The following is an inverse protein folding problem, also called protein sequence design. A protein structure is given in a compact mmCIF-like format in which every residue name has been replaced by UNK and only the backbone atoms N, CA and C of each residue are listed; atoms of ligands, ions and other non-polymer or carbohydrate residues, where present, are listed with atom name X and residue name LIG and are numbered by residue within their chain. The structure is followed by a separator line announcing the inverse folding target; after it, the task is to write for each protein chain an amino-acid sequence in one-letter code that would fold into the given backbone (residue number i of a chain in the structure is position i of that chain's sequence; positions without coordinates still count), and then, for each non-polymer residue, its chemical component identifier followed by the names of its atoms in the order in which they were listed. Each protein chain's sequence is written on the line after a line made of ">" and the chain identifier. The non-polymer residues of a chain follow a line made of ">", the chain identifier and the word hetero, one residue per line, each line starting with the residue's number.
data_IF_970461723257
#
_entry.id   IF_970461723257
#
_cell.length_a   1.000
_cell.length_b   1.000
_cell.length_c   1.000
_cell.angle_alpha   90.00
_cell.angle_beta   90.00
_cell.angle_gamma   90.00
#
_symmetry.space_group_name_H-M   'P 1'
#
loop_
_entity.id
_entity.type
_entity.pdbx_description
1 polymer ?
#
# COMPACT_ATOMS: atom_id res chain seq x y z
N UNK A 1 3.41 -33.20 -40.83
CA UNK A 1 2.26 -32.87 -40.11
C UNK A 1 2.17 -32.46 -38.60
N UNK A 2 2.60 -33.40 -37.80
CA UNK A 2 2.70 -33.54 -36.58
C UNK A 2 2.64 -31.59 -36.01
N UNK A 3 4.05 -31.45 -36.79
CA UNK A 3 4.27 -30.09 -36.26
C UNK A 3 3.45 -28.67 -36.59
N UNK A 4 2.79 -28.56 -37.84
CA UNK A 4 1.69 -27.52 -37.85
C UNK A 4 0.53 -27.61 -37.06
N UNK A 5 0.02 -28.87 -36.60
CA UNK A 5 -1.05 -29.01 -35.48
C UNK A 5 -0.82 -28.37 -34.52
N UNK A 6 0.23 -29.17 -34.03
CA UNK A 6 0.91 -27.89 -32.68
C UNK A 6 0.98 -26.94 -32.72
N UNK A 7 1.63 -26.27 -33.75
CA UNK A 7 2.33 -24.67 -33.56
C UNK A 7 0.72 -23.66 -33.31
N UNK A 8 -0.20 -24.42 -34.46
CA UNK A 8 -1.60 -24.40 -34.50
C UNK A 8 -2.47 -24.30 -32.80
N UNK A 9 -1.87 -25.53 -32.43
CA UNK A 9 -2.94 -25.27 -30.91
C UNK A 9 -2.37 -24.71 -29.72
N UNK A 10 -0.63 -24.05 -30.12
CA UNK A 10 -0.02 -23.46 -29.39
C UNK A 10 -0.45 -21.80 -29.30
N UNK A 11 -0.18 -21.52 -31.19
CA UNK A 11 -1.03 -20.32 -31.06
C UNK A 11 -2.60 -19.74 -31.18
N UNK A 12 -3.47 -21.02 -30.76
CA UNK A 12 -4.43 -20.63 -30.19
C UNK A 12 -4.90 -20.87 -28.71
N UNK A 13 -3.98 -21.15 -27.77
CA UNK A 13 -3.53 -21.01 -26.59
C UNK A 13 -2.91 -19.80 -26.20
N UNK A 14 -1.96 -19.11 -26.95
CA UNK A 14 -2.16 -17.68 -26.71
C UNK A 14 -2.64 -16.47 -26.96
N UNK A 15 -4.15 -16.86 -27.88
CA UNK A 15 -5.37 -15.87 -28.26
C UNK A 15 -6.20 -16.18 -26.89
N UNK A 16 -5.54 -17.49 -26.12
CA UNK A 16 -7.09 -17.17 -25.24
C UNK A 16 -6.24 -16.98 -23.92
N UNK A 17 -5.32 -16.31 -23.85
CA UNK A 17 -4.37 -15.91 -22.48
C UNK A 17 -5.42 -14.67 -22.23
N UNK A 18 -5.60 -13.49 -23.20
CA UNK A 18 -6.80 -12.24 -22.46
C UNK A 18 -8.17 -12.65 -22.24
N UNK A 19 -8.39 -14.04 -22.49
CA UNK A 19 -9.45 -14.13 -21.80
C UNK A 19 -9.33 -14.73 -19.83
N UNK A 20 -8.77 -14.74 -19.51
CA UNK A 20 -7.95 -15.56 -18.12
C UNK A 20 -8.03 -14.18 -17.15
N UNK A 21 -7.56 -12.89 -18.08
CA UNK A 21 -7.80 -12.17 -16.96
C UNK A 21 -9.18 -11.33 -16.22
N UNK A 22 -9.65 -12.11 -15.15
CA UNK A 22 -11.20 -11.87 -15.30
C UNK A 22 -10.85 -10.53 -14.52
N UNK A 23 -11.49 -9.58 -14.91
CA UNK A 23 -11.60 -8.31 -14.01
C UNK A 23 -12.29 -8.47 -12.61
N UNK A 24 -11.69 -8.12 -11.66
CA UNK A 24 -11.70 -7.50 -10.45
C UNK A 24 -12.10 -6.13 -10.61
N UNK A 25 -13.47 -6.18 -10.99
CA UNK A 25 -13.95 -4.61 -10.72
C UNK A 25 -13.66 -4.46 -9.64
N UNK A 26 -13.18 -3.64 -8.85
CA UNK A 26 -12.62 -3.06 -7.62
C UNK A 26 -13.85 -1.96 -7.86
N UNK A 27 -15.32 -1.83 -7.64
CA UNK A 27 -15.97 -0.57 -7.41
C UNK A 27 -15.55 0.44 -6.78
N UNK A 28 -14.80 1.29 -6.84
CA UNK A 28 -14.37 2.51 -5.46
C UNK A 28 -14.57 3.70 -6.42
N UNK A 29 -15.86 4.31 -6.56
CA UNK A 29 -16.14 5.70 -6.98
C UNK A 29 -15.67 6.94 -5.98
N UNK A 30 -14.45 7.19 -7.10
CA UNK A 30 -13.98 8.62 -6.27
C UNK A 30 -13.15 8.89 -7.32
N UNK A 31 -13.28 10.60 -6.87
CA UNK A 31 -12.40 11.43 -8.16
C UNK A 31 -10.72 11.44 -7.77
N UNK A 32 -10.25 10.06 -8.60
CA UNK A 32 -8.92 9.83 -8.14
C UNK A 32 -8.42 10.00 -9.32
N UNK A 33 -7.21 11.52 -9.23
CA UNK A 33 -6.73 12.24 -9.82
C UNK A 33 -5.86 11.16 -11.09
N UNK A 34 -6.31 11.84 -12.33
CA UNK A 34 -5.71 11.22 -13.53
C UNK A 34 -4.74 10.94 -13.80
N UNK A 35 -3.67 10.81 -12.87
CA UNK A 35 -2.18 10.84 -12.84
C UNK A 35 -2.12 8.94 -11.88
N UNK A 36 -2.92 9.31 -11.23
CA UNK A 36 -2.72 8.23 -10.21
C UNK A 36 -2.99 6.82 -11.16
N UNK A 37 -4.38 6.85 -11.85
CA UNK A 37 -5.00 6.17 -12.78
C UNK A 37 -4.13 5.17 -13.79
N UNK A 38 -3.08 6.41 -14.50
CA UNK A 38 -2.25 6.60 -14.99
C UNK A 38 -1.02 5.36 -14.56
N UNK A 39 -0.61 5.61 -13.29
CA UNK A 39 0.33 4.69 -12.59
C UNK A 39 -0.39 3.46 -12.31
N UNK A 40 -1.55 3.38 -12.02
CA UNK A 40 -2.31 2.35 -11.64
C UNK A 40 -1.86 0.88 -12.96
N UNK A 41 -2.43 1.75 -13.88
CA UNK A 41 -2.95 1.18 -15.75
C UNK A 41 -1.41 0.43 -16.21
N UNK A 42 -0.11 1.66 -15.39
CA UNK A 42 1.00 1.11 -16.42
C UNK A 42 1.68 0.31 -15.16
N UNK A 43 1.10 -0.03 -14.01
CA UNK A 43 1.84 -1.09 -13.46
C UNK A 43 1.11 -2.38 -13.62
N UNK A 44 -0.19 -2.56 -14.10
CA UNK A 44 -0.88 -3.66 -14.39
C UNK A 44 -0.65 -3.94 -15.76
N UNK A 45 -0.17 -2.90 -16.78
CA UNK A 45 0.39 -3.31 -17.96
C UNK A 45 1.75 -3.76 -18.24
N UNK A 46 2.47 -3.51 -17.25
CA UNK A 46 3.81 -3.97 -17.05
C UNK A 46 4.20 -5.40 -16.47
N UNK A 47 2.83 -5.94 -15.62
CA UNK A 47 2.69 -7.41 -15.03
C UNK A 47 2.11 -8.34 -16.48
N UNK A 48 1.05 -7.99 -17.03
CA UNK A 48 0.52 -8.43 -18.69
C UNK A 48 1.67 -8.42 -19.51
N UNK A 49 2.57 -7.54 -19.74
CA UNK A 49 3.77 -7.35 -20.93
C UNK A 49 4.50 -8.25 -20.38
N UNK A 50 4.95 -9.13 -19.05
CA UNK A 50 5.54 -9.77 -18.18
C UNK A 50 5.41 -11.15 -18.80
N UNK A 51 4.17 -11.01 -18.54
CA UNK A 51 3.24 -12.72 -18.61
C UNK A 51 3.14 -13.01 -19.88
N UNK A 52 2.92 -11.84 -20.40
CA UNK A 52 2.88 -12.18 -22.23
C UNK A 52 4.18 -12.58 -22.76
N UNK A 53 4.86 -11.91 -22.85
CA UNK A 53 6.82 -12.12 -23.00
C UNK A 53 7.44 -13.55 -22.63
N UNK A 54 6.83 -13.93 -21.26
CA UNK A 54 7.13 -14.79 -20.19
C UNK A 54 6.45 -16.42 -21.37
N UNK A 55 5.58 -16.14 -21.55
CA UNK A 55 4.60 -17.12 -22.23
C UNK A 55 5.47 -17.65 -24.14
N UNK A 56 5.65 -16.23 -24.30
CA UNK A 56 6.35 -15.92 -25.83
C UNK A 56 7.14 -16.78 -25.69
N UNK A 57 8.30 -16.25 -24.57
CA UNK A 57 9.73 -16.83 -24.79
C UNK A 57 9.74 -18.71 -24.10
N UNK A 58 8.93 -18.83 -23.38
CA UNK A 58 8.91 -20.15 -23.39
C UNK A 58 8.00 -21.25 -24.43
N UNK A 59 7.35 -20.46 -25.40
CA UNK A 59 7.20 -21.04 -26.97
C UNK A 59 8.51 -20.62 -27.45
N UNK A 60 9.12 -20.11 -27.87
CA UNK A 60 10.57 -19.57 -28.48
C UNK A 60 11.26 -21.47 -28.00
N UNK A 61 11.63 -20.71 -27.10
CA UNK A 61 12.54 -21.77 -26.57
C UNK A 61 11.84 -22.80 -26.20
N UNK A 62 10.99 -23.52 -26.24
CA UNK A 62 10.41 -25.00 -26.66
C UNK A 62 10.14 -25.27 -28.29
N UNK A 63 9.95 -24.67 -29.00
CA UNK A 63 10.28 -24.98 -30.43
C UNK A 63 11.70 -25.16 -30.47
N UNK A 64 12.71 -24.20 -29.64
CA UNK A 64 13.89 -24.87 -30.02
C UNK A 64 14.54 -25.95 -29.60
N UNK A 65 13.80 -26.61 -28.48
CA UNK A 65 14.38 -28.10 -28.30
C UNK A 65 13.92 -29.09 -28.73
N UNK A 66 12.45 -28.74 -29.40
CA UNK A 66 11.86 -30.04 -30.27
C UNK A 66 12.30 -29.81 -31.64
N UNK A 67 13.24 -28.84 -32.46
CA UNK A 67 12.99 -29.42 -33.83
C UNK A 67 14.71 -29.71 -33.97
N UNK A 68 14.30 -31.07 -33.92
CA UNK A 68 15.95 -32.01 -33.87
C UNK A 68 17.15 -31.63 -35.40
N UNK A 69 16.22 -30.35 -36.19
CA UNK A 69 17.07 -29.97 -37.01
C UNK A 69 16.82 -28.56 -37.89
N UNK A 70 16.79 -27.50 -36.80
CA UNK A 70 16.86 -26.11 -36.99
C UNK A 70 17.54 -25.83 -38.43
N UNK A 71 17.17 -25.16 -39.53
CA UNK A 71 17.56 -24.71 -40.66
C UNK A 71 18.55 -23.27 -39.78
N UNK A 72 19.83 -22.73 -40.20
CA UNK A 72 20.11 -21.57 -39.79
C UNK A 72 18.99 -20.16 -39.79
N UNK A 73 18.56 -20.61 -40.56
CA UNK A 73 17.82 -19.09 -40.68
C UNK A 73 16.79 -19.12 -39.68
N UNK A 74 16.10 -20.45 -39.01
CA UNK A 74 15.72 -20.85 -38.09
C UNK A 74 15.85 -20.18 -36.52
N UNK A 75 17.75 -20.79 -36.47
CA UNK A 75 18.31 -20.13 -35.55
C UNK A 75 17.80 -19.07 -35.17
N UNK A 76 18.24 -18.36 -36.16
CA UNK A 76 18.58 -16.87 -36.29
C UNK A 76 17.09 -16.26 -35.55
N UNK A 77 15.84 -16.75 -36.32
CA UNK A 77 14.45 -16.25 -35.88
C UNK A 77 14.46 -16.59 -34.65
N UNK A 78 14.82 -17.66 -34.00
CA UNK A 78 14.01 -17.88 -32.34
C UNK A 78 15.26 -17.10 -31.79
N UNK A 79 16.65 -16.95 -32.05
CA UNK A 79 17.04 -16.36 -31.10
C UNK A 79 17.31 -14.95 -30.93
N UNK A 80 16.68 -14.30 -32.40
CA UNK A 80 16.51 -12.95 -31.93
C UNK A 80 15.08 -12.80 -31.65
N UNK A 81 14.47 -13.51 -32.04
CA UNK A 81 13.40 -13.48 -30.96
C UNK A 81 12.82 -13.45 -29.84
N UNK A 82 13.98 -13.95 -28.93
CA UNK A 82 13.82 -14.00 -28.05
C UNK A 82 14.56 -13.13 -26.94
N UNK A 83 15.54 -12.20 -27.89
CA UNK A 83 16.24 -10.67 -27.68
C UNK A 83 15.64 -10.11 -27.50
N UNK A 84 14.66 -9.69 -28.84
CA UNK A 84 14.15 -8.61 -29.13
C UNK A 84 12.72 -8.89 -27.98
N UNK A 85 12.23 -9.61 -27.76
CA UNK A 85 10.78 -9.77 -26.79
C UNK A 85 11.16 -9.52 -25.17
N UNK A 86 12.77 -9.98 -24.83
CA UNK A 86 13.10 -9.78 -23.37
C UNK A 86 13.49 -8.25 -23.38
N UNK A 87 14.42 -7.85 -24.70
CA UNK A 87 14.85 -6.54 -24.65
C UNK A 87 13.70 -5.42 -24.61
N UNK A 88 12.51 -5.66 -25.54
CA UNK A 88 11.23 -4.66 -25.18
C UNK A 88 10.67 -4.85 -24.11
N UNK A 89 10.44 -5.84 -23.11
CA UNK A 89 9.82 -5.82 -22.17
C UNK A 89 11.08 -5.21 -20.62
N UNK A 90 11.68 -5.89 -20.99
CA UNK A 90 13.05 -4.93 -20.16
C UNK A 90 12.74 -2.96 -19.95
N UNK A 91 13.04 -2.99 -21.49
CA UNK A 91 12.73 -1.07 -21.78
C UNK A 91 11.42 -0.72 -21.39
N UNK A 92 10.45 -1.50 -21.74
CA UNK A 92 9.02 -0.84 -21.14
C UNK A 92 9.11 -1.00 -19.31
N UNK A 93 9.48 -1.70 -18.98
CA UNK A 93 9.76 -2.18 -17.32
C UNK A 93 10.38 -0.71 -16.91
N UNK A 94 11.39 -0.65 -17.67
CA UNK A 94 12.69 0.36 -16.81
C UNK A 94 11.73 1.59 -16.92
N UNK A 95 11.34 1.70 -18.33
CA UNK A 95 10.81 3.35 -18.51
C UNK A 95 9.73 3.50 -17.79
N UNK A 96 8.44 2.99 -17.87
CA UNK A 96 7.75 3.05 -16.56
C UNK A 96 8.18 3.06 -15.25
N UNK A 97 9.30 2.66 -14.43
CA UNK A 97 9.65 2.47 -13.28
C UNK A 97 10.69 4.09 -13.47
N UNK A 98 11.05 4.35 -14.08
CA UNK A 98 11.91 5.85 -13.96
C UNK A 98 10.97 7.05 -14.42
N UNK A 99 9.78 7.11 -15.18
CA UNK A 99 8.89 7.62 -15.05
C UNK A 99 7.75 7.64 -13.61
N UNK A 100 7.83 6.22 -13.38
CA UNK A 100 6.89 6.72 -11.68
C UNK A 100 7.72 7.39 -10.72
N UNK A 101 8.83 7.03 -10.60
CA UNK A 101 9.58 6.94 -9.67
C UNK A 101 9.92 8.62 -10.03
N UNK A 102 10.05 9.49 -11.08
CA UNK A 102 9.86 11.36 -11.65
C UNK A 102 8.55 11.98 -11.42
N UNK A 103 7.90 11.50 -11.51
CA UNK A 103 6.64 11.49 -10.99
C UNK A 103 5.82 11.75 -9.72
N UNK A 104 6.35 11.00 -8.69
CA UNK A 104 6.28 10.47 -7.64
C UNK A 104 6.42 11.31 -6.75
N UNK A 105 5.77 12.12 -5.57
CA UNK A 105 6.48 13.29 -4.75
C UNK A 105 7.38 12.77 -3.62
N UNK A 106 8.06 11.06 -3.49
CA UNK A 106 8.83 10.32 -2.87
C UNK A 106 9.88 9.91 -3.72
N UNK A 107 9.88 10.14 -4.71
CA UNK A 107 11.00 10.22 -5.76
C UNK A 107 11.61 8.88 -5.98
N UNK A 108 11.03 7.54 -5.59
CA UNK A 108 11.31 6.43 -5.47
C UNK A 108 10.69 5.47 -4.67
N UNK A 109 10.73 4.20 -4.26
CA UNK A 109 9.59 3.31 -3.28
C UNK A 109 10.79 4.01 -1.56
N UNK A 110 9.38 3.61 -0.89
CA UNK A 110 9.36 4.70 0.26
C UNK A 110 9.61 3.13 1.57
N UNK A 111 9.71 3.23 2.44
CA UNK A 111 9.17 2.31 3.71
C UNK A 111 9.23 2.87 5.09
N UNK A 112 7.88 3.75 5.10
CA UNK A 112 7.99 4.20 6.75
C UNK A 112 7.22 3.55 7.19
N UNK A 113 7.11 4.02 8.47
CA UNK A 113 6.44 3.52 10.00
C UNK A 113 5.43 4.68 10.34
N UNK A 114 4.61 4.57 10.89
CA UNK A 114 4.03 5.17 12.34
C UNK A 114 3.33 4.40 13.18
N UNK A 115 3.32 4.41 14.80
CA UNK A 115 2.65 3.66 15.43
C UNK A 115 1.25 4.46 15.53
N UNK A 116 0.30 3.70 15.79
CA UNK A 116 -0.69 3.92 16.38
C UNK A 116 -1.89 3.94 17.06
N UNK A 117 -2.24 4.17 17.85
CA UNK A 117 -3.69 3.97 19.20
C UNK A 117 -4.96 4.37 19.09
N UNK A 118 -5.89 3.37 19.28
CA UNK A 118 -7.37 4.39 19.01
C UNK A 118 -8.09 4.30 20.51
N UNK A 119 -8.63 4.80 20.97
CA UNK A 119 -9.41 5.00 22.36
C UNK A 119 -10.87 5.61 22.54
N UNK A 120 -11.31 5.19 23.36
CA UNK A 120 -13.00 5.12 23.48
C UNK A 120 -12.79 5.41 24.89
N UNK A 121 -13.16 6.51 25.76
CA UNK A 121 -13.52 6.92 27.04
C UNK A 121 -12.48 6.51 27.61
N UNK A 122 -11.35 6.24 27.34
CA UNK A 122 -10.18 5.71 28.17
C UNK A 122 -9.93 4.09 27.79
N UNK A 123 -10.89 3.64 27.00
CA UNK A 123 -10.53 1.85 26.79
C UNK A 123 -9.93 2.17 25.90
N UNK A 124 -8.89 1.54 25.02
CA UNK A 124 -7.85 1.42 24.04
C UNK A 124 -8.96 0.26 23.23
N UNK A 125 -9.07 0.65 21.76
CA UNK A 125 -9.50 -0.09 21.05
C UNK A 125 -8.81 -0.54 19.67
N UNK A 126 -8.57 -2.22 19.81
CA UNK A 126 -8.01 -3.01 19.04
C UNK A 126 -8.81 -2.99 17.43
N UNK A 127 -7.74 -2.48 16.31
CA UNK A 127 -8.46 -2.83 14.71
C UNK A 127 -8.46 -4.22 14.80
N UNK A 128 -9.38 -5.09 13.63
CA UNK A 128 -9.29 -6.04 13.59
C UNK A 128 -7.89 -6.49 13.09
N UNK A 129 -7.40 -7.94 13.37
CA UNK A 129 -6.12 -8.46 12.93
C UNK A 129 -6.54 -8.90 11.75
N UNK A 130 -4.97 -8.89 10.75
CA UNK A 130 -5.31 -9.41 9.66
C UNK A 130 -5.43 -11.09 9.26
N UNK A 131 -6.07 -11.45 8.45
CA UNK A 131 -6.35 -12.75 8.44
C UNK A 131 -6.03 -13.63 6.86
N UNK A 132 -5.50 -14.80 7.05
CA UNK A 132 -5.16 -15.36 5.97
C UNK A 132 -3.43 -15.27 5.17
N UNK A 133 -3.57 -15.32 3.87
CA UNK A 133 -1.88 -15.55 3.28
C UNK A 133 -1.19 -13.97 3.04
N UNK A 134 -2.00 -12.83 3.31
CA UNK A 134 -0.89 -11.98 3.07
C UNK A 134 -0.44 -11.62 3.92
N UNK A 135 -1.31 -12.35 5.56
CA UNK A 135 -1.19 -11.13 6.62
C UNK A 135 -1.35 -9.49 7.05
N UNK A 136 -1.68 -9.35 5.91
CA UNK A 136 -2.30 -7.74 6.03
C UNK A 136 -2.98 -7.35 5.93
N UNK A 137 -3.87 -5.84 6.59
CA UNK A 137 -4.92 -5.34 6.15
C UNK A 137 -4.33 -4.36 5.26
N UNK A 138 -5.47 -4.03 4.68
CA UNK A 138 -5.20 -2.62 3.46
C UNK A 138 -4.41 -2.94 1.91
N UNK A 139 -3.80 -2.06 1.32
CA UNK A 139 -3.18 -2.17 -0.04
C UNK A 139 -1.88 -3.00 0.11
N UNK A 140 -1.54 -2.94 -0.78
CA UNK A 140 0.15 -2.60 -1.39
C UNK A 140 1.02 -2.08 -0.50
N UNK A 141 0.23 -0.64 -0.80
CA UNK A 141 0.98 0.66 -0.45
C UNK A 141 1.19 0.91 1.09
N UNK A 142 -0.41 0.83 1.42
CA UNK A 142 -0.74 1.25 2.75
C UNK A 142 -1.26 0.45 3.51
N UNK A 143 -0.88 -0.37 4.71
CA UNK A 143 -1.22 -1.48 5.23
C UNK A 143 -1.03 -1.46 6.78
N UNK A 144 -1.53 -2.72 7.92
CA UNK A 144 -1.08 -2.54 9.12
C UNK A 144 -1.07 -4.52 9.14
N UNK A 145 -0.48 -4.50 9.89
CA UNK A 145 0.03 -6.21 9.87
C UNK A 145 -0.09 -6.65 11.70
N UNK A 146 -1.25 -5.65 12.29
CA UNK A 146 -1.84 -7.16 13.53
C UNK A 146 -0.66 -6.59 14.44
N UNK A 147 0.34 -5.56 14.26
CA UNK A 147 1.14 -5.01 15.40
C UNK A 147 0.84 -3.43 15.93
N UNK A 148 0.10 -2.54 15.34
CA UNK A 148 -0.83 -1.25 15.35
C UNK A 148 0.20 -0.23 15.35
N UNK A 149 0.61 -0.61 13.71
CA UNK A 149 1.63 0.34 12.91
C UNK A 149 0.77 0.45 11.72
N UNK A 150 1.01 1.42 11.30
CA UNK A 150 0.90 2.05 9.89
C UNK A 150 2.18 1.53 9.24
N UNK A 151 1.87 0.92 7.71
CA UNK A 151 3.14 0.83 6.86
C UNK A 151 2.90 1.30 5.51
N UNK A 152 3.78 2.58 5.22
CA UNK A 152 3.49 3.04 3.82
C UNK A 152 4.91 2.43 3.11
N UNK A 153 4.74 1.73 2.29
CA UNK A 153 5.89 0.42 1.40
C UNK A 153 5.63 0.86 0.14
N UNK A 154 6.60 1.09 -0.64
CA UNK A 154 6.33 1.71 -2.29
C UNK A 154 6.72 3.15 -2.94
N UNK A 155 5.78 3.42 -3.82
CA UNK A 155 6.26 4.44 -4.64
C UNK A 155 4.81 5.32 -3.76
N UNK A 156 5.01 6.34 -3.43
CA UNK A 156 3.98 7.29 -2.96
C UNK A 156 3.91 8.07 -4.20
N UNK A 157 3.31 8.55 -4.86
CA UNK A 157 2.51 9.16 -6.05
C UNK A 157 2.33 10.79 -5.74
N UNK A 158 1.01 10.64 -4.95
CA UNK A 158 0.52 11.68 -3.76
C UNK A 158 0.67 11.60 -2.42
N UNK A 159 1.68 12.25 -1.32
CA UNK A 159 1.11 12.40 -0.26
C UNK A 159 -0.45 12.24 0.91
N UNK A 160 -1.19 12.82 -0.19
CA UNK A 160 -2.52 12.89 0.40
C UNK A 160 -3.17 11.12 0.31
N UNK A 161 -2.48 10.22 -0.57
CA UNK A 161 -2.91 9.13 -0.63
C UNK A 161 -2.37 7.92 0.97
N UNK A 162 -1.48 8.75 1.47
CA UNK A 162 -1.31 8.25 2.85
C UNK A 162 -1.28 9.00 4.05
N UNK A 163 -2.79 9.64 4.01
CA UNK A 163 -2.51 9.99 4.68
C UNK A 163 -3.77 9.50 5.61
N UNK A 164 -4.29 9.80 7.31
CA UNK A 164 -4.90 9.27 7.82
C UNK A 164 -6.46 8.93 7.80
N UNK A 165 -7.11 9.48 6.78
CA UNK A 165 -7.83 9.05 6.04
C UNK A 165 -8.23 7.78 5.41
N UNK A 166 -7.10 7.62 4.41
CA UNK A 166 -6.94 7.05 3.40
C UNK A 166 -6.65 5.81 4.48
N UNK A 167 -5.71 5.89 5.73
CA UNK A 167 -5.30 4.72 6.09
C UNK A 167 -6.74 4.05 6.71
N UNK A 168 -7.56 5.10 7.48
CA UNK A 168 -9.13 4.43 7.73
C UNK A 168 -9.44 3.77 6.82
N UNK A 169 -9.49 4.29 5.84
CA UNK A 169 -10.68 3.84 4.68
C UNK A 169 -9.96 2.53 4.23
N UNK A 170 -8.55 1.97 3.83
CA UNK A 170 -7.94 1.03 3.55
C UNK A 170 -7.99 -0.24 4.31
N UNK A 171 -8.25 -0.25 6.00
CA UNK A 171 -8.65 -0.77 6.81
C UNK A 171 -9.98 -1.26 7.05
N UNK A 172 -10.96 -0.94 6.28
CA UNK A 172 -12.44 -1.01 6.33
C UNK A 172 -12.98 0.11 7.39
N UNK A 173 -12.42 0.82 7.49
CA UNK A 173 -13.16 2.08 8.24
C UNK A 173 -13.53 3.24 7.54
N UNK A 174 -14.18 4.31 8.61
CA UNK A 174 -14.06 5.74 8.00
C UNK A 174 -13.78 6.80 8.51
N UNK A 175 -13.14 7.97 8.20
CA UNK A 175 -12.90 9.28 9.63
C UNK A 175 -13.19 10.44 9.06
N UNK A 176 -13.81 11.06 9.77
CA UNK A 176 -13.94 12.39 9.36
C UNK A 176 -13.67 13.62 10.72
N UNK A 177 -13.76 14.51 10.28
CA UNK A 177 -13.42 15.61 11.51
C UNK A 177 -13.89 15.19 12.82
N UNK A 178 -15.50 15.34 12.86
CA UNK A 178 -16.35 14.71 13.58
C UNK A 178 -16.74 12.98 13.96
N UNK A 179 -16.60 11.87 13.39
CA UNK A 179 -16.49 11.11 12.98
C UNK A 179 -15.59 9.98 13.09
N UNK A 180 -15.95 8.68 13.63
CA UNK A 180 -15.07 7.71 13.34
C UNK A 180 -15.72 6.47 13.12
N UNK A 181 -15.49 5.65 12.12
CA UNK A 181 -16.25 4.45 12.17
C UNK A 181 -14.78 3.50 11.91
N UNK A 182 -14.92 2.08 12.46
CA UNK A 182 -14.24 0.88 12.16
C UNK A 182 -14.39 -0.21 12.53
N UNK A 183 -13.97 -1.30 12.05
CA UNK A 183 -13.78 -2.86 12.02
C UNK A 183 -12.84 -3.17 13.21
N UNK A 184 -13.50 -3.59 14.09
CA UNK A 184 -12.72 -3.78 15.62
C UNK A 184 -12.92 -5.33 16.10
N UNK A 185 -11.71 -5.89 16.94
CA UNK A 185 -12.05 -7.43 17.72
C UNK A 185 -12.96 -7.46 18.31
N UNK A 186 -14.04 -6.32 18.32
CA UNK A 186 -14.90 -6.77 19.28
C UNK A 186 -16.31 -6.45 18.42
N UNK A 187 -16.42 -6.01 17.10
CA UNK A 187 -17.56 -5.93 15.69
C UNK A 187 -17.30 -4.79 15.55
N UNK A 188 -18.09 -3.97 14.90
CA UNK A 188 -18.35 -2.55 14.38
C UNK A 188 -18.57 -1.95 15.68
N UNK A 189 -17.18 -0.24 15.32
CA UNK A 189 -17.30 0.60 16.11
C UNK A 189 -17.60 1.99 15.56
N UNK A 190 -18.04 2.84 16.28
CA UNK A 190 -18.61 4.01 15.72
C UNK A 190 -18.84 5.05 16.66
N UNK A 191 -18.55 6.51 16.83
CA UNK A 191 -18.62 7.48 17.42
C UNK A 191 -18.91 8.80 16.44
N UNK A 192 -19.27 9.77 17.14
CA UNK A 192 -18.90 11.08 16.55
C UNK A 192 -18.97 12.01 17.62
N UNK A 193 -18.56 13.15 17.64
CA UNK A 193 -18.81 14.56 18.22
C UNK A 193 -20.12 14.81 18.64
N UNK A 194 -20.38 14.92 20.34
CA UNK A 194 -22.03 15.03 20.76
C UNK A 194 -22.51 13.61 21.54
N UNK A 195 -21.59 12.81 20.96
CA UNK A 195 -22.03 11.35 21.88
C UNK A 195 -21.47 11.45 23.35
N UNK A 196 -22.08 10.51 24.32
CA UNK A 196 -21.43 10.31 25.39
C UNK A 196 -20.50 9.56 25.54
N UNK A 197 -19.23 10.74 26.40
CA UNK A 197 -18.31 9.91 26.73
C UNK A 197 -18.07 9.50 28.42
N UNK A 198 -18.53 8.90 29.27
CA UNK A 198 -18.26 8.45 31.12
C UNK A 198 -19.29 9.74 31.04
N UNK A 199 -20.31 10.18 30.63
CA UNK A 199 -21.45 10.82 31.14
C UNK A 199 -21.42 12.08 30.89
N UNK A 200 -20.40 12.47 29.83
CA UNK A 200 -20.30 14.47 29.36
C UNK A 200 -20.16 13.86 27.80
N UNK A 201 -20.20 15.16 27.58
CA UNK A 201 -19.89 15.30 25.81
C UNK A 201 -18.86 15.05 25.40
N UNK A 202 -18.40 13.69 25.01
CA UNK A 202 -17.36 13.74 23.69
C UNK A 202 -16.78 13.98 22.69
N UNK A 203 -15.77 14.29 22.78
CA UNK A 203 -15.04 15.39 20.94
C UNK A 203 -14.20 14.16 20.52
N UNK A 204 -14.32 14.27 19.09
CA UNK A 204 -13.13 12.97 18.39
C UNK A 204 -12.15 14.31 18.01
N UNK A 205 -10.74 13.79 18.28
CA UNK A 205 -9.68 14.21 18.61
C UNK A 205 -8.63 13.51 18.24
N UNK A 206 -7.27 13.90 18.05
CA UNK A 206 -6.13 13.31 17.45
C UNK A 206 -4.94 14.30 17.98
N UNK A 207 -3.40 13.31 18.37
CA UNK A 207 -2.44 13.69 19.12
C UNK A 207 -1.44 13.48 18.27
N UNK A 208 -0.24 13.84 18.03
CA UNK A 208 0.90 12.95 17.57
C UNK A 208 1.83 13.44 18.08
N UNK A 209 2.75 12.21 18.28
CA UNK A 209 4.51 12.54 18.89
C UNK A 209 4.96 12.47 18.26
N UNK A 210 5.99 13.69 17.87
CA UNK A 210 7.00 13.63 17.02
C UNK A 210 8.54 13.79 17.64
N UNK A 211 9.48 13.35 16.87
CA UNK A 211 11.09 13.95 17.43
C UNK A 211 11.36 14.74 16.12
N UNK A 212 12.22 15.68 17.50
CA UNK A 212 13.54 16.46 16.62
C UNK A 212 14.69 15.86 17.37
N UNK A 213 15.33 15.61 16.77
CA UNK A 213 16.55 15.11 17.25
C UNK A 213 16.14 13.75 18.04
N UNK A 214 16.77 14.66 19.89
CA UNK A 214 16.65 13.19 20.82
C UNK A 214 15.60 14.20 21.43
N UNK A 215 15.03 15.25 21.11
CA UNK A 215 13.80 15.74 21.93
C UNK A 215 12.26 15.17 21.12
N UNK A 216 11.04 14.80 21.88
CA UNK A 216 9.71 14.65 21.10
C UNK A 216 8.82 15.94 21.87
N UNK A 217 8.00 16.06 20.95
CA UNK A 217 6.62 17.34 21.44
C UNK A 217 5.72 16.10 21.02
N UNK A 218 4.40 16.77 21.96
CA UNK A 218 3.26 16.04 21.36
C UNK A 218 2.30 17.30 20.59
N UNK A 219 1.95 17.54 19.64
CA UNK A 219 1.21 18.26 18.94
C UNK A 219 -0.45 18.09 19.19
N UNK A 220 -1.36 18.58 19.13
CA UNK A 220 -2.52 18.28 18.83
C UNK A 220 -3.14 18.70 17.71
N UNK A 221 -3.85 17.86 16.35
CA UNK A 221 -4.12 18.16 15.04
C UNK A 221 -5.61 18.41 14.64
N UNK A 222 -5.25 19.53 14.46
CA UNK A 222 -6.75 20.35 14.23
C UNK A 222 -7.33 19.49 12.89
N UNK A 223 -6.41 18.82 11.84
CA UNK A 223 -7.16 18.52 11.15
C UNK A 223 -6.58 16.96 10.84
N UNK A 224 -6.75 16.30 11.84
CA UNK A 224 -6.13 14.78 11.64
C UNK A 224 -6.72 13.67 10.74
N UNK A 225 -7.73 13.82 9.94
CA UNK A 225 -8.30 12.82 8.48
C UNK A 225 -6.90 13.62 7.78
N UNK A 226 -6.37 14.60 7.12
CA UNK A 226 -5.48 14.68 6.69
C UNK A 226 -4.15 14.74 7.05
N UNK A 227 -4.18 14.66 7.97
CA UNK A 227 -2.26 14.10 8.70
C UNK A 227 -1.67 12.98 7.99
N UNK A 228 -0.80 13.48 7.35
CA UNK A 228 0.39 12.97 6.51
C UNK A 228 1.77 12.41 7.08
N UNK A 229 1.99 11.07 7.83
CA UNK A 229 2.84 11.24 8.87
C UNK A 229 4.40 11.30 8.44
N UNK A 230 5.36 11.20 9.30
CA UNK A 230 6.70 11.11 9.17
C UNK A 230 7.02 10.19 8.03
N UNK A 231 8.19 10.67 7.31
CA UNK A 231 8.96 9.70 6.38
C UNK A 231 10.03 9.10 7.08
N UNK A 232 9.65 8.04 7.78
CA UNK A 232 11.17 7.53 8.62
C UNK A 232 10.63 5.94 9.06
N UNK A 233 11.38 4.96 8.57
CA UNK A 233 11.11 3.78 8.65
C UNK A 233 11.39 3.29 10.10
N UNK A 234 11.39 3.63 11.06
CA UNK A 234 11.51 3.36 12.56
C UNK A 234 10.64 4.06 13.49
N UNK A 235 10.17 3.75 14.62
CA UNK A 235 9.15 4.89 15.53
C UNK A 235 9.92 4.56 16.89
N UNK A 236 10.70 5.46 17.79
CA UNK A 236 11.04 6.87 16.93
C UNK A 236 12.18 6.76 15.63
N UNK A 237 12.25 7.43 14.51
CA UNK A 237 11.68 8.88 14.95
C UNK A 237 10.53 9.44 14.27
N UNK A 238 9.50 8.23 13.32
CA UNK A 238 8.33 8.53 12.75
C UNK A 238 7.51 8.59 13.94
N UNK A 239 6.14 8.70 13.96
CA UNK A 239 5.14 9.26 14.67
C UNK A 239 4.63 8.11 15.35
N UNK A 240 4.03 8.71 16.59
CA UNK A 240 2.90 8.22 17.46
C UNK A 240 1.46 8.99 17.46
N UNK A 241 0.93 8.11 16.65
CA UNK A 241 -0.43 8.90 16.61
C UNK A 241 -1.51 7.91 17.59
N UNK A 242 -1.93 9.15 17.94
CA UNK A 242 -3.17 8.74 19.26
C UNK A 242 -4.82 9.38 18.52
N UNK A 243 -5.38 8.25 18.21
CA UNK A 243 -7.09 8.94 17.59
C UNK A 243 -7.87 8.69 19.26
N UNK A 244 -8.13 9.72 19.82
CA UNK A 244 -9.50 9.43 21.23
C UNK A 244 -10.69 9.87 20.67
N UNK A 245 -11.48 9.42 21.37
CA UNK A 245 -13.01 9.97 21.56
C UNK A 245 -13.21 10.33 23.01
N UNK A 246 -13.12 11.74 23.35
CA UNK A 246 -12.71 11.62 25.39
C UNK A 246 -13.44 12.79 25.02
N UNK A 247 -13.46 13.98 26.67
CA UNK A 247 -13.23 15.13 26.85
C UNK A 247 -12.79 15.95 25.95
N UNK A 248 -13.25 16.90 25.91
CA UNK A 248 -12.14 18.00 24.47
C UNK A 248 -11.00 18.41 25.68
N UNK A 249 -10.09 18.10 24.84
CA UNK A 249 -8.43 18.26 25.53
C UNK A 249 -7.40 19.02 24.78
N UNK A 250 -6.60 19.66 25.05
CA UNK A 250 -5.29 20.03 24.44
C UNK A 250 -4.48 18.91 24.62
N UNK A 251 -4.29 17.74 25.48
CA UNK A 251 -3.52 17.20 25.43
C UNK A 251 -3.50 15.48 26.09
N UNK A 252 -3.17 15.32 25.25
CA UNK A 252 -3.20 13.06 25.82
C UNK A 252 -2.19 12.63 26.92
N UNK A 253 -2.77 11.76 27.44
CA UNK A 253 -1.74 11.23 28.54
C UNK A 253 -1.95 9.68 28.00
N UNK A 254 -2.07 9.29 26.76
CA UNK A 254 -2.11 8.18 26.03
C UNK A 254 -0.53 8.30 25.14
N UNK A 255 0.22 7.18 25.06
CA UNK A 255 1.25 6.97 24.11
C UNK A 255 1.81 5.86 23.77
N UNK A 256 1.84 5.69 22.35
CA UNK A 256 2.52 4.36 21.95
C UNK A 256 3.66 3.85 23.11
N UNK A 257 3.85 2.07 22.78
CA UNK A 257 4.72 1.26 23.59
C UNK A 257 5.86 2.30 22.84
N UNK A 258 6.14 1.98 21.69
CA UNK A 258 7.44 1.81 21.05
C UNK A 258 8.23 3.35 21.82
N UNK A 259 7.13 4.62 21.72
CA UNK A 259 7.39 6.27 21.95
C UNK A 259 8.33 5.58 24.03
N UNK A 260 7.07 5.11 24.61
CA UNK A 260 7.50 4.73 25.95
C UNK A 260 8.39 4.21 26.18
N UNK A 261 8.99 2.49 25.96
CA UNK A 261 9.91 2.51 25.91
C UNK A 261 11.33 3.00 25.16
N UNK A 262 11.68 4.00 24.09
CA UNK A 262 12.60 5.40 23.83
C UNK A 262 12.73 6.18 24.96
N UNK A 263 11.55 6.22 25.26
CA UNK A 263 11.53 7.34 26.59
C UNK A 263 12.15 6.74 28.24
N UNK A 264 11.86 5.38 28.33
CA UNK A 264 12.53 4.58 29.67
C UNK A 264 13.73 4.41 29.10
N UNK A 265 14.54 4.17 28.05
CA UNK A 265 16.11 3.42 27.75
C UNK A 265 16.98 5.27 27.70
N UNK A 266 15.95 6.44 27.72
CA UNK A 266 16.72 7.67 27.24
C UNK A 266 17.13 7.89 26.30
N UNK A 267 16.41 7.38 25.08
CA UNK A 267 16.79 7.84 23.94
C UNK A 267 16.03 8.83 23.44
N UNK A 268 14.77 9.44 23.76
CA UNK A 268 13.99 10.50 23.53
C UNK A 268 13.59 11.83 25.08
N UNK A 269 13.93 12.58 25.02
CA UNK A 269 13.20 13.06 26.04
C UNK A 269 12.20 14.56 25.94
N UNK A 270 11.03 14.41 26.94
CA UNK A 270 10.53 15.17 26.68
C UNK A 270 10.59 16.50 26.24
N UNK A 271 9.85 17.65 25.36
CA UNK A 271 10.25 18.95 25.86
C UNK A 271 9.05 19.65 26.54
#
# INVERSE_FOLDING_TARGET
>A
MKVKYFLFIFLLLILLIPLVSGHEEEIFEEEVNHEENKVHEAKELSVRLIIIASIIILTLVFIAIFVRKPTENLKKILFFGIIIVTLAVTFYVAYSTITLNLVSETRGPVHWHADFEIWNCGKKIDVVNPMGLSNRVGSNVFHEHGDNRIHVEGVVINKQNVDLHNFINVIGGSIKKDYLGLQTVEGSFEVKDGDLCNGKEGKLQAFVYKTEGNKYEQIKVEDFPDYVLSPYAYVPPGDCIIIEFDEEKERTDKICETYKAAIQKGDIIGS
#
